data_IF_085409924210
#
_entry.id   IF_085409924210
#
_cell.length_a   1.000
_cell.length_b   1.000
_cell.length_c   1.000
_cell.angle_alpha   90.00
_cell.angle_beta   90.00
_cell.angle_gamma   90.00
#
_symmetry.space_group_name_H-M   'P 1'
#
loop_
_entity.id
_entity.type
_entity.pdbx_description
1 polymer ?
#
# COMPACT_ATOMS: atom_id res chain seq x y z
N UNK A 1 -3.75 22.15 -6.08
CA UNK A 1 -3.85 21.15 -4.82
C UNK A 1 -4.54 21.02 -3.72
N UNK A 2 -4.70 22.22 -2.95
CA UNK A 2 -5.78 21.97 -2.13
C UNK A 2 -7.01 21.68 -2.53
N UNK A 3 -7.55 22.27 -3.56
CA UNK A 3 -8.72 22.50 -4.31
C UNK A 3 -9.18 20.43 -4.52
N UNK A 4 -8.29 19.87 -5.08
CA UNK A 4 -8.24 18.10 -5.34
C UNK A 4 -8.45 17.73 -4.32
N UNK A 5 -8.09 17.71 -3.10
CA UNK A 5 -8.04 17.13 -2.02
C UNK A 5 -8.99 17.59 -0.95
N UNK A 6 -10.30 18.17 -1.37
CA UNK A 6 -11.65 18.25 -0.26
C UNK A 6 -12.66 17.52 -1.33
N UNK A 7 -12.20 16.73 -2.80
CA UNK A 7 -13.54 16.13 -3.57
C UNK A 7 -13.20 14.91 -3.36
N UNK A 8 -12.26 14.41 -3.13
CA UNK A 8 -11.70 13.04 -3.21
C UNK A 8 -12.57 11.52 -2.63
N UNK A 9 -13.74 11.83 -1.34
CA UNK A 9 -14.41 11.40 -0.80
C UNK A 9 -15.44 11.35 -1.75
N UNK A 10 -15.66 10.18 -2.66
CA UNK A 10 -16.67 9.92 -3.60
C UNK A 10 -15.97 10.15 -5.05
N UNK A 11 -15.80 9.29 -5.76
CA UNK A 11 -15.65 9.62 -7.25
C UNK A 11 -14.98 10.26 -8.03
N UNK A 12 -14.07 10.46 -8.82
CA UNK A 12 -13.54 11.79 -9.49
C UNK A 12 -14.42 11.62 -10.52
N UNK A 13 -14.17 13.22 -10.85
CA UNK A 13 -15.17 14.38 -11.24
C UNK A 13 -15.06 13.68 -12.80
N UNK A 14 -16.39 13.67 -13.61
CA UNK A 14 -16.66 12.88 -15.00
C UNK A 14 -15.11 13.97 -16.06
N UNK A 15 -14.81 15.33 -15.37
CA UNK A 15 -14.07 15.62 -16.52
C UNK A 15 -12.63 15.49 -15.98
N UNK A 16 -12.32 14.97 -14.85
CA UNK A 16 -10.85 14.19 -14.43
C UNK A 16 -10.66 12.96 -15.01
N UNK A 17 -12.21 11.96 -15.08
CA UNK A 17 -11.78 10.87 -15.82
C UNK A 17 -11.47 11.39 -17.54
N UNK A 18 -12.42 12.08 -17.84
CA UNK A 18 -11.78 12.64 -19.39
C UNK A 18 -10.56 13.05 -19.89
N UNK A 19 -10.12 13.58 -18.47
CA UNK A 19 -8.74 14.29 -18.57
C UNK A 19 -7.85 12.91 -18.36
N UNK A 20 -7.93 12.15 -17.72
CA UNK A 20 -7.51 10.84 -17.35
C UNK A 20 -7.35 10.37 -19.09
N UNK A 21 -8.47 9.60 -19.20
CA UNK A 21 -8.46 9.05 -20.17
C UNK A 21 -7.97 9.81 -21.91
N UNK A 22 -7.82 11.03 -21.75
CA UNK A 22 -7.07 11.73 -22.96
C UNK A 22 -5.70 11.51 -22.92
N UNK A 23 -5.07 11.28 -21.73
CA UNK A 23 -3.58 11.40 -21.12
C UNK A 23 -3.43 10.25 -21.77
N UNK A 24 -4.13 9.07 -21.34
CA UNK A 24 -3.95 7.39 -21.39
C UNK A 24 -3.88 7.14 -23.31
N UNK A 25 -4.82 7.62 -24.30
CA UNK A 25 -4.42 8.01 -25.45
C UNK A 25 -3.27 8.72 -25.62
N UNK A 26 -2.91 9.47 -25.53
CA UNK A 26 -1.45 10.37 -26.07
C UNK A 26 -0.41 9.68 -25.06
N UNK A 27 -0.23 8.54 -24.49
CA UNK A 27 0.48 7.55 -23.90
C UNK A 27 1.02 6.70 -25.28
N UNK A 28 2.37 6.50 -25.29
CA UNK A 28 2.85 5.44 -26.16
C UNK A 28 2.29 4.33 -25.17
N UNK A 29 2.62 3.55 -25.91
CA UNK A 29 2.72 1.95 -25.70
C UNK A 29 3.74 1.89 -24.41
N UNK A 30 5.53 2.19 -24.62
CA UNK A 30 6.37 2.23 -24.06
C UNK A 30 5.82 2.98 -22.65
N UNK A 31 5.78 4.50 -22.70
CA UNK A 31 5.33 4.91 -21.61
C UNK A 31 4.12 3.82 -20.55
N UNK A 32 3.17 3.39 -21.52
CA UNK A 32 2.11 2.89 -20.48
C UNK A 32 3.06 1.42 -19.59
N UNK A 33 3.97 0.93 -20.47
CA UNK A 33 4.17 -0.25 -19.94
C UNK A 33 5.43 0.82 -18.97
N UNK A 34 6.53 1.51 -18.39
CA UNK A 34 6.85 1.82 -17.85
C UNK A 34 6.05 2.96 -16.60
N UNK A 35 5.04 2.88 -16.72
CA UNK A 35 3.74 3.29 -15.64
C UNK A 35 4.26 2.38 -14.83
N UNK A 36 3.77 1.47 -15.57
CA UNK A 36 3.13 0.02 -15.05
C UNK A 36 4.12 -0.86 -13.59
N UNK A 37 5.61 -0.49 -13.50
CA UNK A 37 6.63 -0.87 -12.85
C UNK A 37 7.39 0.71 -12.10
N UNK A 38 8.64 -0.45 -11.39
CA UNK A 38 9.21 0.88 -10.66
C UNK A 38 10.54 1.48 -11.40
N UNK A 39 11.19 2.55 -11.56
CA UNK A 39 12.02 3.16 -12.37
C UNK A 39 13.19 2.78 -11.14
N UNK A 40 12.93 2.85 -9.41
CA UNK A 40 14.01 2.80 -8.42
C UNK A 40 13.57 1.89 -7.54
N UNK A 41 14.23 2.03 -6.28
CA UNK A 41 13.48 1.02 -5.17
C UNK A 41 12.43 1.36 -4.90
N UNK A 42 12.17 3.02 -4.90
CA UNK A 42 10.57 3.57 -4.00
C UNK A 42 10.33 5.08 -5.33
N UNK A 43 10.52 4.70 -6.59
CA UNK A 43 9.71 5.79 -7.34
C UNK A 43 9.47 5.10 -8.55
N UNK A 44 8.21 5.90 -8.94
CA UNK A 44 7.89 4.87 -10.63
C UNK A 44 8.26 6.14 -11.48
N UNK A 45 8.54 5.75 -12.92
CA UNK A 45 8.76 6.50 -14.00
C UNK A 45 7.78 7.65 -14.37
N UNK A 46 7.52 9.01 -14.06
CA UNK A 46 7.02 10.34 -14.68
C UNK A 46 6.98 10.09 -16.74
N UNK A 47 6.01 10.93 -17.04
CA UNK A 47 5.59 10.96 -18.39
C UNK A 47 5.92 12.73 -18.10
N UNK A 48 7.00 13.74 -18.53
CA UNK A 48 7.51 14.93 -18.66
C UNK A 48 6.67 15.54 -19.63
N UNK A 49 6.58 14.80 -20.71
CA UNK A 49 5.76 15.62 -21.63
C UNK A 49 4.09 15.75 -21.59
N UNK A 50 3.73 14.59 -20.80
CA UNK A 50 2.30 14.93 -20.74
C UNK A 50 2.12 15.39 -19.80
N UNK A 51 2.90 16.25 -18.38
CA UNK A 51 2.80 16.38 -17.39
C UNK A 51 2.45 15.60 -16.20
N UNK A 52 2.51 14.57 -16.51
CA UNK A 52 2.80 13.14 -15.25
C UNK A 52 3.93 13.10 -14.66
N UNK A 53 3.88 13.03 -13.52
CA UNK A 53 5.16 13.07 -12.29
C UNK A 53 5.82 12.03 -12.06
N UNK A 54 6.85 12.05 -11.59
CA UNK A 54 7.28 10.74 -10.44
C UNK A 54 6.79 10.35 -9.69
N UNK A 55 6.36 9.20 -9.01
CA UNK A 55 5.56 9.23 -7.90
C UNK A 55 6.87 8.52 -6.84
N UNK A 56 6.75 9.21 -5.58
CA UNK A 56 7.94 8.89 -4.57
C UNK A 56 7.36 8.11 -3.53
N UNK A 57 7.65 7.03 -2.91
CA UNK A 57 7.13 6.68 -1.70
C UNK A 57 8.32 6.28 -1.02
N UNK A 58 7.91 6.19 0.55
CA UNK A 58 8.51 5.94 1.53
C UNK A 58 8.16 4.36 2.53
N UNK A 59 8.70 3.72 2.71
CA UNK A 59 8.56 2.45 3.69
C UNK A 59 8.02 3.34 4.76
N UNK A 60 7.49 2.72 5.66
CA UNK A 60 7.40 3.05 7.41
C UNK A 60 6.03 2.80 7.53
N UNK A 61 5.09 2.07 8.75
CA UNK A 61 3.68 1.96 9.02
C UNK A 61 4.08 3.04 10.88
N UNK A 62 5.50 3.32 10.76
CA UNK A 62 5.64 3.68 12.01
C UNK A 62 6.65 5.07 11.95
N UNK A 63 7.20 4.93 10.81
CA UNK A 63 8.19 6.39 10.92
C UNK A 63 8.14 6.20 9.20
N UNK A 64 8.07 7.13 8.99
CA UNK A 64 9.04 7.73 7.14
C UNK A 64 10.47 7.38 7.02
N UNK A 65 10.38 6.07 6.50
CA UNK A 65 11.43 5.90 6.39
C UNK A 65 13.02 6.46 5.68
N UNK A 66 13.99 6.85 6.32
CA UNK A 66 15.15 7.35 5.52
C UNK A 66 15.33 6.90 4.22
N UNK A 67 16.10 7.92 3.29
CA UNK A 67 16.41 7.72 2.03
C UNK A 67 17.60 6.48 1.80
N UNK A 68 16.92 6.02 1.07
CA UNK A 68 17.31 5.05 0.21
C UNK A 68 18.06 4.96 -1.36
N UNK A 69 19.55 4.15 -1.54
CA UNK A 69 19.90 4.65 -2.96
C UNK A 69 19.35 4.03 -3.73
N UNK A 70 19.29 4.54 -4.88
CA UNK A 70 18.66 4.83 -6.21
C UNK A 70 17.70 3.13 -6.94
N UNK A 71 18.76 2.35 -6.21
CA UNK A 71 18.75 1.09 -6.67
C UNK A 71 19.54 -0.31 -6.14
N UNK A 72 19.15 0.29 -4.43
CA UNK A 72 20.17 -0.39 -3.68
C UNK A 72 19.24 -0.69 -2.35
N UNK A 73 19.18 -1.41 -1.52
CA UNK A 73 18.86 -1.40 -0.22
C UNK A 73 19.69 -0.71 0.94
N UNK A 74 21.19 -0.05 0.28
CA UNK A 74 21.78 0.75 1.14
C UNK A 74 20.80 2.49 1.27
N UNK A 75 21.85 2.82 2.60
CA UNK A 75 21.09 4.41 2.72
C UNK A 75 21.83 5.07 1.65
N UNK A 76 20.93 5.81 1.55
CA UNK A 76 21.39 7.39 0.60
C UNK A 76 22.59 8.06 1.41
N UNK A 77 22.61 8.15 2.49
CA UNK A 77 23.43 8.87 3.31
C UNK A 77 23.41 10.47 3.10
N UNK A 78 22.27 10.37 2.86
CA UNK A 78 22.11 12.42 3.00
C UNK A 78 22.17 12.83 4.30
N UNK A 79 23.19 14.01 4.53
CA UNK A 79 23.47 14.55 5.48
C UNK A 79 22.36 15.09 6.62
N UNK A 80 21.68 15.18 6.47
CA UNK A 80 20.08 15.47 7.28
C UNK A 80 19.06 14.78 6.96
N UNK A 81 19.14 13.34 7.17
CA UNK A 81 17.74 12.38 6.86
C UNK A 81 17.68 12.30 8.17
N UNK A 82 17.04 12.57 9.20
CA UNK A 82 16.25 12.96 10.32
C UNK A 82 15.39 12.44 9.83
N UNK A 83 14.63 11.38 10.99
CA UNK A 83 13.64 10.66 10.91
C UNK A 83 13.26 10.63 12.20
N UNK A 84 11.70 10.80 12.31
CA UNK A 84 10.67 10.48 13.51
C UNK A 84 10.49 9.07 13.70
N UNK A 85 11.06 8.15 14.97
CA UNK A 85 10.60 7.09 15.28
C UNK A 85 9.55 6.76 16.13
N UNK A 86 8.05 6.68 15.66
CA UNK A 86 7.05 6.82 15.85
C UNK A 86 6.25 5.61 16.73
N UNK A 87 6.21 5.47 17.88
CA UNK A 87 5.65 3.73 18.76
C UNK A 87 5.16 3.10 17.49
N UNK A 88 5.63 1.47 17.48
CA UNK A 88 4.49 0.38 16.88
C UNK A 88 3.65 0.18 16.70
N UNK A 89 2.94 0.38 15.94
CA UNK A 89 1.25 -0.05 15.63
C UNK A 89 1.02 -1.02 16.73
N UNK A 90 1.40 -2.06 17.40
CA UNK A 90 1.05 -2.86 18.35
C UNK A 90 0.80 -1.17 19.57
N UNK A 91 1.97 -1.09 20.04
CA UNK A 91 1.71 -0.17 20.96
C UNK A 91 0.09 1.16 20.71
N UNK A 92 0.35 1.58 19.45
CA UNK A 92 -0.93 2.53 18.92
C UNK A 92 -1.84 1.51 19.00
N UNK A 93 -2.47 0.26 18.92
CA UNK A 93 -3.25 -0.37 18.99
C UNK A 93 -4.01 -0.83 20.13
N UNK A 94 -3.21 -1.41 21.29
CA UNK A 94 -3.27 -0.53 22.39
C UNK A 94 -3.63 0.22 23.14
N UNK A 95 -3.71 1.47 22.75
CA UNK A 95 -4.56 2.57 23.44
C UNK A 95 -5.68 2.45 23.52
N UNK A 96 -6.18 1.75 22.40
CA UNK A 96 -7.73 1.40 21.77
C UNK A 96 -8.94 2.92 21.93
N UNK A 97 -7.37 3.93 21.10
CA UNK A 97 -7.95 5.33 21.17
C UNK A 97 -8.04 5.64 19.49
N UNK A 98 -9.38 5.68 18.76
CA UNK A 98 -9.39 6.20 17.29
C UNK A 98 -8.79 7.32 16.78
N UNK A 99 -8.89 8.51 17.92
CA UNK A 99 -8.46 9.79 17.64
C UNK A 99 -7.01 9.53 17.71
N UNK A 100 -6.35 9.16 18.63
CA UNK A 100 -4.80 9.09 18.35
C UNK A 100 -4.03 8.45 17.43
N UNK A 101 -5.37 7.67 17.06
CA UNK A 101 -4.75 6.89 15.32
C UNK A 101 -4.95 8.03 14.47
N UNK A 102 -5.44 8.62 14.56
CA UNK A 102 -6.03 9.77 13.54
C UNK A 102 -4.70 10.84 13.70
N UNK A 103 -4.21 11.38 14.73
CA UNK A 103 -3.32 12.04 15.16
C UNK A 103 -2.17 11.16 14.93
N UNK A 104 -1.88 10.06 15.04
CA UNK A 104 -0.58 9.53 14.47
C UNK A 104 -0.63 9.58 12.58
N UNK A 105 -1.92 9.18 12.29
CA UNK A 105 -1.86 9.43 10.97
C UNK A 105 -1.43 10.53 10.11
N UNK A 106 -1.59 11.59 10.93
CA UNK A 106 -1.43 13.03 10.51
C UNK A 106 -0.19 13.45 10.63
N UNK A 107 0.46 13.35 11.87
CA UNK A 107 1.65 13.83 11.94
C UNK A 107 2.79 12.79 10.74
N UNK A 108 2.44 11.24 10.38
CA UNK A 108 3.23 10.87 9.86
C UNK A 108 3.04 11.10 8.30
N UNK A 109 1.98 11.47 7.94
CA UNK A 109 1.40 12.00 6.64
C UNK A 109 2.48 13.63 6.55
N UNK A 110 2.25 14.24 7.44
CA UNK A 110 2.99 15.93 7.08
C UNK A 110 4.56 15.39 7.32
N UNK A 111 5.12 14.33 7.94
CA UNK A 111 6.58 14.38 7.44
C UNK A 111 6.78 13.72 6.31
N UNK A 112 6.08 12.74 5.86
CA UNK A 112 6.27 12.18 4.95
C UNK A 112 6.07 12.98 3.53
N UNK A 113 4.75 13.98 3.61
CA UNK A 113 4.47 15.41 2.71
C UNK A 113 5.88 16.25 2.98
N UNK A 114 6.68 16.68 3.97
CA UNK A 114 7.63 17.45 4.12
C UNK A 114 8.85 16.60 3.31
N UNK A 115 9.00 15.39 3.22
CA UNK A 115 10.17 14.67 3.03
C UNK A 115 9.83 14.05 1.43
N UNK A 116 8.63 14.86 0.45
CA UNK A 116 8.18 15.19 -0.90
C UNK A 116 7.85 13.53 -0.92
N UNK A 117 7.29 12.85 -0.05
CA UNK A 117 6.73 12.14 -0.42
C UNK A 117 4.83 11.72 -0.84
N UNK A 118 4.50 11.32 -1.66
CA UNK A 118 3.50 10.76 -2.53
C UNK A 118 2.62 9.81 -2.25
N UNK A 119 3.34 8.87 -1.87
CA UNK A 119 2.75 7.56 -1.20
C UNK A 119 3.90 6.86 0.18
N UNK A 120 3.19 6.78 1.55
CA UNK A 120 3.74 6.17 2.37
C UNK A 120 3.01 4.76 2.41
N UNK A 121 4.38 3.94 2.89
CA UNK A 121 3.86 2.17 2.96
C UNK A 121 3.54 1.71 3.75
N UNK A 122 2.23 2.15 4.48
CA UNK A 122 1.56 1.75 5.74
C UNK A 122 -0.07 2.21 5.74
N UNK A 123 -0.67 2.05 6.72
CA UNK A 123 -0.18 1.23 7.63
C UNK A 123 0.02 -0.59 7.74
N UNK A 124 0.40 -1.16 7.93
CA UNK A 124 0.62 -3.17 8.55
C UNK A 124 -0.96 -3.25 9.05
N UNK A 125 -1.51 -4.13 8.13
CA UNK A 125 -2.78 -4.66 9.19
C UNK A 125 -2.94 -6.03 9.05
N UNK A 126 -1.95 -6.99 8.86
CA UNK A 126 -2.54 -8.20 9.06
C UNK A 126 -2.11 -8.98 10.52
N UNK A 127 -3.18 -10.42 10.56
CA UNK A 127 -3.87 -10.49 11.63
C UNK A 127 -2.64 -10.99 12.42
N UNK A 128 -2.09 -11.14 13.95
CA UNK A 128 -1.23 -12.28 14.62
C UNK A 128 -1.90 -12.94 14.99
N UNK A 129 -1.40 -14.34 14.03
CA UNK A 129 -1.76 -15.74 14.28
C UNK A 129 -0.39 -16.47 15.09
N UNK A 130 0.64 -15.82 15.54
CA UNK A 130 1.92 -16.46 16.24
C UNK A 130 2.00 -15.35 16.62
N UNK A 131 2.82 -15.34 18.05
CA UNK A 131 3.89 -14.26 18.42
C UNK A 131 5.07 -14.59 17.40
N UNK A 132 5.64 -15.25 16.89
CA UNK A 132 7.06 -15.58 16.38
C UNK A 132 6.83 -15.12 14.77
N UNK A 133 5.83 -14.19 14.45
CA UNK A 133 5.93 -13.89 13.16
C UNK A 133 7.09 -13.56 12.70
N UNK A 134 7.48 -12.75 13.40
CA UNK A 134 8.83 -11.54 12.93
C UNK A 134 8.32 -10.02 12.95
N UNK A 135 7.34 -10.13 12.30
CA UNK A 135 6.68 -8.31 11.84
C UNK A 135 5.59 -8.10 12.39
N UNK A 136 4.97 -8.67 13.96
CA UNK A 136 4.11 -8.47 15.06
C UNK A 136 4.00 -7.02 15.34
N UNK A 137 5.15 -6.28 15.80
CA UNK A 137 5.22 -4.94 15.75
C UNK A 137 4.70 -4.05 14.40
N UNK A 138 4.46 -4.27 13.26
CA UNK A 138 4.11 -3.38 12.18
C UNK A 138 2.93 -3.50 11.82
N UNK A 139 2.46 -4.56 13.11
CA UNK A 139 0.41 -4.43 12.58
C UNK A 139 0.10 -3.85 13.73
N UNK A 140 -1.37 -3.73 13.65
CA UNK A 140 -2.53 -3.44 14.56
C UNK A 140 -3.41 -4.39 15.48
N UNK A 141 -2.49 -5.86 15.50
CA UNK A 141 -3.11 -7.06 16.55
C UNK A 141 -3.76 -7.89 16.30
N UNK A 142 -4.08 -8.67 16.85
CA UNK A 142 -4.83 -10.25 17.00
C UNK A 142 -6.55 -10.01 16.33
N UNK A 143 -6.81 -8.79 16.75
CA UNK A 143 -8.03 -8.51 16.50
C UNK A 143 -8.95 -7.71 15.17
N UNK A 144 -9.55 -8.34 14.93
CA UNK A 144 -9.86 -8.08 13.64
C UNK A 144 -10.49 -6.77 13.62
N UNK A 145 -11.55 -7.02 14.25
CA UNK A 145 -12.83 -5.38 14.71
C UNK A 145 -11.73 -4.29 15.40
N UNK A 146 -10.60 -4.25 16.45
CA UNK A 146 -9.78 -3.37 16.70
C UNK A 146 -8.99 -2.89 15.44
N UNK A 147 -8.37 -4.04 14.78
CA UNK A 147 -7.42 -3.12 13.75
C UNK A 147 -8.27 -2.48 12.77
N UNK A 148 -9.80 -3.18 12.12
CA UNK A 148 -10.32 -2.01 11.69
C UNK A 148 -10.67 -1.10 11.89
N UNK A 149 -10.82 -0.80 13.20
CA UNK A 149 -11.52 0.72 14.03
C UNK A 149 -10.58 1.41 14.67
N UNK A 150 -9.11 1.23 14.01
CA UNK A 150 -8.08 1.66 14.13
C UNK A 150 -6.89 1.84 12.87
N UNK A 151 -7.19 1.26 12.06
CA UNK A 151 -6.72 1.66 10.78
C UNK A 151 -7.76 2.77 9.53
N UNK A 152 -8.93 2.69 9.86
CA UNK A 152 -9.95 3.78 9.33
C UNK A 152 -9.28 5.46 9.52
N UNK A 153 -9.18 5.91 10.93
CA UNK A 153 -8.38 7.23 10.97
C UNK A 153 -6.91 7.05 11.23
N UNK A 154 -6.44 5.89 10.67
CA UNK A 154 -4.89 6.38 10.42
C UNK A 154 -4.64 6.86 9.10
N UNK A 155 -5.71 5.79 8.02
CA UNK A 155 -5.62 6.07 6.87
C UNK A 155 -5.72 7.32 6.81
N UNK A 156 -7.14 8.34 7.43
CA UNK A 156 -7.08 9.19 6.79
C UNK A 156 -6.79 10.45 7.14
N UNK A 157 -5.67 9.89 8.75
CA UNK A 157 -5.00 10.90 8.97
C UNK A 157 -3.71 11.02 8.06
N UNK A 158 -3.32 10.56 7.71
CA UNK A 158 -2.30 10.19 6.22
C UNK A 158 -2.76 10.79 5.22
N UNK A 159 -3.73 10.44 4.49
CA UNK A 159 -4.29 11.15 3.31
C UNK A 159 -4.49 12.70 3.47
N UNK A 160 -5.25 12.92 4.61
CA UNK A 160 -5.39 14.67 4.81
C UNK A 160 -4.11 15.51 4.39
N UNK A 161 -2.74 14.77 4.55
CA UNK A 161 -1.90 15.75 3.90
C UNK A 161 -1.16 15.46 2.58
N UNK A 162 -2.42 14.76 1.97
CA UNK A 162 -2.21 14.73 0.06
C UNK A 162 -1.10 13.77 -0.40
N UNK A 163 -0.55 12.60 0.78
CA UNK A 163 0.12 11.45 0.91
C UNK A 163 -0.70 10.57 0.81
N UNK A 164 -0.82 9.31 0.14
CA UNK A 164 -1.55 8.16 0.06
C UNK A 164 -0.71 7.27 1.06
N UNK A 165 -2.13 6.69 1.18
CA UNK A 165 -1.88 5.94 2.30
C UNK A 165 -1.77 4.23 1.71
N UNK A 166 -0.83 2.66 1.72
CA UNK A 166 -0.66 2.24 1.34
C UNK A 166 -0.87 1.44 1.98
N UNK A 167 -2.33 0.43 2.41
CA UNK A 167 -2.28 -0.49 3.35
C UNK A 167 -1.66 -1.83 3.21
N UNK A 168 -1.30 -2.45 3.52
CA UNK A 168 -0.27 -3.89 3.34
C UNK A 168 -0.35 -4.84 4.92
N UNK A 169 -0.04 -6.31 4.07
CA UNK A 169 0.02 -6.92 2.93
C UNK A 169 -1.15 -7.58 2.81
N UNK A 170 -1.69 -7.23 1.32
CA UNK A 170 -2.76 -8.03 0.98
C UNK A 170 -3.00 -8.90 0.29
N UNK A 171 -3.10 -10.79 0.51
CA UNK A 171 -3.39 -10.46 2.38
C UNK A 171 -2.84 -12.31 2.69
N UNK A 172 -3.13 -12.32 4.26
CA UNK A 172 -2.30 -13.33 4.88
C UNK A 172 -1.15 -13.50 4.81
N UNK A 173 0.18 -12.22 5.08
CA UNK A 173 1.30 -12.46 4.91
C UNK A 173 1.39 -12.36 7.08
N UNK A 174 1.30 -13.58 7.25
CA UNK A 174 0.92 -13.77 8.49
C UNK A 174 1.88 -14.99 9.41
N UNK A 175 3.19 -14.77 8.69
CA UNK A 175 4.24 -15.69 8.84
C UNK A 175 5.83 -14.79 8.38
N UNK A 176 7.02 -14.88 8.19
CA UNK A 176 7.74 -14.24 7.55
C UNK A 176 9.01 -15.61 7.27
N UNK A 177 8.71 -16.74 7.84
CA UNK A 177 9.88 -17.71 7.21
C UNK A 177 8.84 -18.37 5.91
N UNK A 178 10.02 -18.22 5.12
CA UNK A 178 9.62 -18.99 3.75
C UNK A 178 8.03 -18.07 3.07
N UNK A 179 8.24 -16.70 3.48
CA UNK A 179 7.01 -16.21 2.75
C UNK A 179 6.94 -15.69 1.41
N UNK A 180 8.11 -15.98 0.85
CA UNK A 180 8.14 -16.01 -0.50
C UNK A 180 7.59 -16.86 -1.51
N UNK A 181 7.44 -18.54 -0.74
CA UNK A 181 7.10 -19.54 -1.31
C UNK A 181 6.36 -20.10 -0.61
N UNK A 182 5.57 -19.86 0.46
CA UNK A 182 4.21 -20.58 1.21
C UNK A 182 3.31 -20.46 0.42
N UNK A 183 2.64 -21.65 0.69
CA UNK A 183 0.67 -21.66 -0.29
C UNK A 183 0.08 -21.28 1.65
N UNK A 184 -0.57 -20.55 1.45
CA UNK A 184 -1.40 -20.16 2.89
C UNK A 184 -2.72 -20.75 3.00
N UNK A 185 -3.32 -21.78 3.72
CA UNK A 185 -4.51 -22.26 3.70
C UNK A 185 -5.18 -21.73 4.70
N UNK A 186 -6.73 -21.64 4.42
CA UNK A 186 -7.42 -20.64 5.16
C UNK A 186 -8.98 -20.91 4.46
N UNK A 187 -9.89 -21.90 5.32
CA UNK A 187 -11.38 -21.80 4.86
C UNK A 187 -12.05 -20.17 4.78
N UNK A 188 -12.94 -19.96 3.96
CA UNK A 188 -13.59 -18.63 3.67
C UNK A 188 -14.15 -18.22 5.05
N UNK A 189 -14.62 -19.00 6.14
CA UNK A 189 -15.03 -17.89 7.31
C UNK A 189 -13.86 -17.28 7.46
N UNK A 190 -12.71 -18.05 8.11
CA UNK A 190 -11.76 -17.32 8.52
C UNK A 190 -11.05 -16.20 7.60
N UNK A 191 -10.88 -16.57 6.66
CA UNK A 191 -10.70 -15.36 5.60
C UNK A 191 -11.23 -14.14 5.52
N UNK A 192 -12.59 -14.45 5.58
CA UNK A 192 -13.57 -13.16 5.79
C UNK A 192 -14.57 -12.82 7.09
N UNK A 193 -13.71 -13.27 7.76
CA UNK A 193 -14.13 -13.19 9.37
C UNK A 193 -13.11 -12.59 10.06
N UNK A 194 -12.18 -13.06 9.69
CA UNK A 194 -10.51 -12.48 10.63
C UNK A 194 -9.70 -12.14 9.67
N UNK A 195 -9.32 -12.09 8.65
CA UNK A 195 -8.36 -11.78 7.72
C UNK A 195 -8.15 -10.71 7.11
N UNK A 196 -9.89 -10.08 6.49
CA UNK A 196 -9.72 -9.30 5.27
C UNK A 196 -10.29 -7.91 6.30
N UNK A 197 -11.11 -8.21 7.04
CA UNK A 197 -12.06 -6.88 7.78
C UNK A 197 -11.28 -5.76 7.80
N UNK A 198 -10.14 -5.94 8.26
CA UNK A 198 -9.01 -4.56 8.31
C UNK A 198 -8.62 -3.93 6.93
N UNK A 199 -8.60 -5.04 5.71
CA UNK A 199 -8.31 -4.12 4.30
C UNK A 199 -9.73 -3.91 3.56
N UNK A 200 -10.93 -4.63 4.57
CA UNK A 200 -12.17 -3.76 3.84
C UNK A 200 -12.55 -2.90 4.59
N UNK A 201 -12.56 -2.52 5.58
CA UNK A 201 -12.51 -1.25 6.75
C UNK A 201 -11.50 0.04 5.86
N UNK A 202 -10.56 -0.27 5.57
CA UNK A 202 -9.79 0.50 4.72
C UNK A 202 -9.93 0.88 3.27
N UNK A 203 -10.59 0.20 2.53
CA UNK A 203 -11.23 0.41 1.18
C UNK A 203 -12.53 0.95 1.20
N UNK A 204 -13.38 0.40 2.28
CA UNK A 204 -14.69 1.47 1.91
C UNK A 204 -15.44 2.03 3.41
N UNK A 205 -14.75 2.08 5.07
CA UNK A 205 -14.47 3.05 5.35
C UNK A 205 -13.31 4.51 5.17
N UNK A 206 -12.44 4.30 5.04
CA UNK A 206 -11.21 5.13 4.85
C UNK A 206 -11.28 5.32 3.78
N UNK A 207 -11.17 4.78 2.59
CA UNK A 207 -11.07 5.54 0.92
C UNK A 207 -9.67 5.59 0.79
N UNK A 208 -8.59 4.10 1.22
CA UNK A 208 -7.65 3.96 0.76
C UNK A 208 -7.01 4.25 -0.67
N UNK A 209 -5.99 4.81 -0.55
CA UNK A 209 -5.38 5.21 -2.36
C UNK A 209 -4.96 4.03 -2.87
N UNK A 210 -4.09 3.56 -2.15
CA UNK A 210 -3.25 2.40 -2.48
C UNK A 210 -3.00 1.28 -1.27
N UNK A 211 -2.91 0.47 -2.13
CA UNK A 211 -2.82 -1.24 -1.58
C UNK A 211 -1.63 -1.78 -1.95
N UNK A 212 -0.75 -2.89 -0.95
CA UNK A 212 0.36 -3.69 -1.53
C UNK A 212 0.09 -5.02 -1.62
N UNK A 213 0.03 -5.60 -2.39
CA UNK A 213 0.08 -7.58 -2.30
C UNK A 213 0.62 -8.12 -1.26
N UNK A 214 0.47 -9.08 -0.99
CA UNK A 214 1.78 -9.80 -0.03
C UNK A 214 2.34 -10.51 -0.94
N UNK A 215 3.71 -11.16 -0.10
CA UNK A 215 4.62 -12.25 -0.63
C UNK A 215 3.91 -13.68 -0.55
N UNK A 216 3.27 -13.95 0.03
CA UNK A 216 2.66 -15.45 -0.06
C UNK A 216 2.35 -15.84 -1.46
N UNK A 217 1.84 -17.06 -1.40
CA UNK A 217 0.69 -17.65 -1.96
C UNK A 217 -0.82 -17.76 -1.28
N UNK A 218 -1.68 -17.57 -2.18
CA UNK A 218 -3.06 -18.30 -1.66
C UNK A 218 -3.69 -18.53 -2.85
N UNK A 219 -4.24 -19.87 -2.00
CA UNK A 219 -4.88 -21.51 -3.22
C UNK A 219 -4.10 -21.47 -4.38
N UNK A 220 -2.98 -21.75 -4.35
CA UNK A 220 -1.59 -22.07 -5.50
C UNK A 220 -1.17 -20.59 -6.39
N UNK A 221 -1.45 -19.43 -5.93
CA UNK A 221 -1.64 -18.25 -6.43
C UNK A 221 -0.59 -17.29 -5.85
N UNK A 222 -0.11 -16.60 -6.26
CA UNK A 222 0.80 -15.40 -5.49
C UNK A 222 -0.34 -14.50 -5.25
N UNK A 223 -0.23 -13.88 -3.93
CA UNK A 223 -1.42 -12.60 -3.52
C UNK A 223 -1.06 -11.42 -4.41
N UNK A 224 0.33 -11.01 -5.24
CA UNK A 224 0.31 -9.91 -6.13
C UNK A 224 -0.61 -10.26 -7.39
N UNK A 225 -0.62 -11.89 -7.83
CA UNK A 225 -1.66 -12.16 -8.87
C UNK A 225 -2.25 -12.68 -8.24
N UNK A 226 -3.32 -12.50 -7.69
CA UNK A 226 -4.26 -13.58 -7.17
C UNK A 226 -5.68 -13.17 -7.59
N UNK A 227 -6.44 -14.18 -8.47
CA UNK A 227 -7.19 -13.63 -9.08
C UNK A 227 -8.52 -13.07 -8.45
N UNK A 228 -8.75 -14.09 -7.60
CA UNK A 228 -9.93 -14.24 -6.12
C UNK A 228 -9.75 -13.05 -5.35
N UNK A 229 -8.22 -12.72 -4.86
CA UNK A 229 -7.93 -11.81 -3.75
C UNK A 229 -7.95 -10.01 -5.00
N UNK A 230 -7.38 -9.66 -5.69
CA UNK A 230 -7.07 -8.63 -6.43
C UNK A 230 -8.35 -8.35 -7.05
N UNK A 231 -8.62 -9.54 -8.53
CA UNK A 231 -9.61 -8.85 -9.28
C UNK A 231 -10.99 -8.83 -8.49
N UNK A 232 -11.42 -10.36 -7.46
CA UNK A 232 -12.54 -10.32 -7.75
C UNK A 232 -13.12 -9.60 -5.80
N UNK A 233 -12.07 -9.95 -4.70
CA UNK A 233 -12.41 -9.41 -3.91
C UNK A 233 -12.20 -7.59 -3.37
N UNK A 234 -11.03 -7.36 -4.11
CA UNK A 234 -10.64 -6.16 -3.72
C UNK A 234 -11.10 -5.09 -4.87
N UNK A 235 -11.24 -5.00 -6.08
CA UNK A 235 -11.67 -4.62 -7.00
C UNK A 235 -13.25 -4.79 -7.19
N UNK A 236 -13.58 -5.87 -7.75
CA UNK A 236 -14.69 -6.16 -7.97
C UNK A 236 -16.01 -6.14 -6.93
N UNK A 237 -15.34 -6.87 -5.72
CA UNK A 237 -17.43 -6.65 -4.04
C UNK A 237 -16.58 -5.71 -4.09
N UNK A 238 -15.22 -4.83 -3.33
CA UNK A 238 -14.99 -3.95 -2.59
C UNK A 238 -15.07 -2.65 -2.98
N UNK A 239 -14.92 -2.89 -4.72
CA UNK A 239 -14.87 -1.50 -5.66
C UNK A 239 -14.09 -0.54 -5.69
N UNK A 240 -12.64 -1.44 -4.78
CA UNK A 240 -11.21 -0.63 -5.14
C UNK A 240 -11.00 -0.45 -6.23
N UNK A 241 -10.55 1.38 -6.52
CA UNK A 241 -10.63 2.25 -7.68
C UNK A 241 -9.17 2.91 -7.50
N UNK A 242 -8.37 2.24 -6.53
CA UNK A 242 -7.12 2.84 -5.98
C UNK A 242 -5.65 1.99 -6.83
N UNK A 243 -4.78 2.32 -6.35
CA UNK A 243 -3.49 1.37 -6.71
C UNK A 243 -3.13 0.19 -6.18
N UNK A 244 -3.14 -1.07 -6.53
CA UNK A 244 -2.55 -2.32 -6.07
C UNK A 244 -1.06 -2.09 -6.88
N UNK A 245 -0.28 -2.24 -5.39
CA UNK A 245 0.87 -2.59 -5.77
C UNK A 245 1.60 -3.77 -5.37
N UNK A 246 2.66 -4.27 -5.80
CA UNK A 246 3.47 -5.19 -5.49
C UNK A 246 4.05 -5.21 -4.24
N UNK A 247 4.66 -6.02 -2.93
CA UNK A 247 5.67 -5.80 -2.53
C UNK A 247 7.08 -6.34 -3.40
N UNK A 248 7.98 -5.97 -2.62
CA UNK A 248 9.21 -5.86 -3.88
C UNK A 248 9.81 -7.40 -4.39
N UNK A 249 9.63 -7.63 -5.65
CA UNK A 249 9.83 -9.22 -6.08
C UNK A 249 8.55 -10.12 -5.99
N UNK A 250 7.49 -9.87 -5.40
CA UNK A 250 6.23 -10.12 -5.09
C UNK A 250 5.97 -10.74 -6.51
N UNK A 251 5.76 -10.37 -7.43
CA UNK A 251 5.03 -10.31 -9.07
C UNK A 251 5.87 -11.84 -9.64
N UNK A 252 5.83 -12.87 -9.99
CA UNK A 252 5.95 -13.89 -9.89
C UNK A 252 5.61 -14.14 -11.58
N UNK A 253 4.87 -13.62 -11.86
CA UNK A 253 3.94 -14.08 -13.52
C UNK A 253 3.57 -12.47 -13.94
N UNK A 254 3.98 -12.02 -15.18
CA UNK A 254 3.41 -10.94 -16.37
C UNK A 254 2.05 -10.76 -16.59
N UNK A 255 1.54 -12.43 -17.10
CA UNK A 255 0.69 -12.39 -17.73
C UNK A 255 -0.79 -12.49 -16.33
N UNK A 256 -0.25 -12.79 -15.23
CA UNK A 256 -1.46 -13.07 -14.51
C UNK A 256 -1.59 -11.34 -13.46
N UNK A 257 -0.12 -10.75 -13.17
CA UNK A 257 -0.50 -9.34 -12.84
C UNK A 257 -1.26 -8.74 -13.14
N UNK A 258 -0.78 -8.48 -14.77
CA UNK A 258 -1.80 -7.40 -15.78
C UNK A 258 -3.59 -7.65 -15.87
N UNK A 259 -3.59 -9.23 -15.72
CA UNK A 259 -5.17 -10.00 -15.87
C UNK A 259 -5.61 -10.15 -14.58
N UNK A 260 -5.19 -9.91 -13.66
CA UNK A 260 -5.76 -9.76 -12.14
C UNK A 260 -5.79 -9.01 -11.44
N UNK A 261 -5.37 -7.77 -11.67
CA UNK A 261 -5.30 -6.58 -11.25
C UNK A 261 -4.28 -6.10 -10.62
N UNK A 262 -3.12 -6.60 -10.64
CA UNK A 262 -2.18 -5.36 -9.82
C UNK A 262 -1.75 -4.38 -11.16
N UNK A 263 -1.24 -3.25 -10.59
CA UNK A 263 -1.41 -1.49 -11.05
C UNK A 263 -0.31 -1.60 -11.41
N UNK A 264 0.56 -1.99 -10.28
CA UNK A 264 2.63 -1.19 -10.50
C UNK A 264 2.96 -2.61 -9.68
N UNK A 265 4.28 -2.91 -10.23
CA UNK A 265 5.08 -3.52 -9.94
C UNK A 265 6.84 -2.79 -9.13
N UNK A 266 6.73 -3.32 -7.74
CA UNK A 266 7.71 -2.77 -7.55
C UNK A 266 8.89 -3.34 -7.25
N UNK A 267 9.73 -3.39 -7.08
CA UNK A 267 10.97 -4.08 -7.27
C UNK A 267 11.43 -3.71 -8.81
N UNK A 268 13.56 -3.96 -8.57
CA UNK A 268 14.01 -3.45 -10.12
C UNK A 268 14.75 -4.60 -10.32
N UNK A 269 15.77 -4.61 -11.21
CA UNK A 269 16.09 -6.05 -11.46
C UNK A 269 17.14 -6.51 -10.46
N UNK A 270 17.35 -5.92 -9.73
CA UNK A 270 18.59 -5.56 -8.47
C UNK A 270 18.08 -6.38 -7.11
N UNK A 271 16.82 -6.71 -7.51
CA UNK A 271 16.12 -7.15 -5.83
C UNK A 271 15.64 -8.83 -6.07
N UNK A 272 15.98 -9.81 -7.19
CA UNK A 272 15.77 -11.37 -7.34
C UNK A 272 17.42 -11.68 -7.13
#
# INVERSE_FOLDING_TARGET
>A
VQEIAEKSIGGMSKETDAYIEQLVKELSLTEKVALCHAQSKFSTKGVPRLGIPEIWMADGPHGVRAEMSWDSWNYAQWANDSITAFPALTCLAASLDPQLSNEYGLSLGEEARYREKDVLLGPGVNIYRTPMNGRNFEYLGEDPFLASKMVVPYIQGVQKNGVAACVKHFALNNQEHWRDIINVEVNDRALYEIYLPAFKAAVMEAGVWSIMGAYNKFRDQYACHNELLLKKILKSDWGFDGVVISDWSGTHSTLEAALYGLDLEMGTGTDG
#
